data_IF_904359534298
#
_entry.id   IF_904359534298
#
_cell.length_a   1.000
_cell.length_b   1.000
_cell.length_c   1.000
_cell.angle_alpha   90.00
_cell.angle_beta   90.00
_cell.angle_gamma   90.00
#
_symmetry.space_group_name_H-M   'P 1'
#
loop_
_entity.id
_entity.type
_entity.pdbx_description
1 polymer ?
#
# COMPACT_ATOMS: atom_id res chain seq x y z
N UNK A 1 -19.23 -14.62 -70.78
CA UNK A 1 -18.79 -15.44 -69.98
C UNK A 1 -17.59 -15.63 -69.30
N UNK A 2 -18.18 -15.79 -68.03
CA UNK A 2 -17.78 -15.09 -66.58
C UNK A 2 -16.50 -16.57 -66.45
N UNK A 3 -15.42 -16.52 -65.94
CA UNK A 3 -14.72 -18.03 -65.06
C UNK A 3 -14.81 -17.47 -63.92
N UNK A 4 -15.44 -18.48 -63.07
CA UNK A 4 -15.29 -18.87 -61.84
C UNK A 4 -14.06 -19.33 -61.38
N UNK A 5 -13.46 -19.13 -60.22
CA UNK A 5 -12.31 -19.47 -59.70
C UNK A 5 -12.42 -19.21 -58.15
N UNK A 6 -13.67 -20.09 -57.54
CA UNK A 6 -13.02 -20.92 -56.63
C UNK A 6 -12.89 -20.51 -55.09
N UNK A 7 -13.33 -20.96 -54.22
CA UNK A 7 -13.16 -21.39 -52.53
C UNK A 7 -13.35 -20.64 -51.88
N UNK A 8 -14.73 -20.37 -50.89
CA UNK A 8 -15.27 -19.73 -49.60
C UNK A 8 -13.74 -20.11 -48.34
N UNK A 9 -13.47 -19.30 -47.74
CA UNK A 9 -12.45 -19.40 -46.52
C UNK A 9 -13.05 -18.57 -45.35
N UNK A 10 -13.18 -19.16 -44.21
CA UNK A 10 -13.64 -18.90 -42.94
C UNK A 10 -13.14 -17.40 -42.25
N UNK A 11 -14.29 -17.25 -41.51
CA UNK A 11 -13.85 -15.62 -41.26
C UNK A 11 -13.25 -15.80 -39.89
N UNK A 12 -12.32 -15.75 -39.31
CA UNK A 12 -11.78 -15.82 -37.98
C UNK A 12 -11.32 -14.42 -37.28
N UNK A 13 -12.15 -13.75 -36.68
CA UNK A 13 -12.23 -12.82 -36.29
C UNK A 13 -10.94 -11.95 -35.81
N UNK A 14 -10.07 -10.94 -35.78
CA UNK A 14 -9.39 -10.19 -35.78
C UNK A 14 -9.03 -10.48 -34.41
N UNK A 15 -7.60 -11.67 -34.16
CA UNK A 15 -6.84 -11.85 -33.38
C UNK A 15 -5.47 -10.57 -32.97
N UNK A 16 -6.39 -9.50 -32.67
CA UNK A 16 -5.28 -8.80 -31.79
C UNK A 16 -5.72 -7.39 -31.24
N UNK A 17 -6.36 -7.40 -29.99
CA UNK A 17 -6.99 -6.41 -29.39
C UNK A 17 -5.43 -5.77 -29.16
N UNK A 18 -4.88 -4.64 -29.55
CA UNK A 18 -4.66 -3.51 -29.52
C UNK A 18 -4.54 -3.50 -27.86
N UNK A 19 -3.93 -3.89 -26.67
CA UNK A 19 -3.63 -3.29 -25.27
C UNK A 19 -3.34 -1.76 -25.66
N UNK A 20 -4.08 -1.19 -26.35
CA UNK A 20 -3.98 0.41 -26.25
C UNK A 20 -4.01 0.97 -24.36
N UNK A 21 -3.37 1.19 -24.36
CA UNK A 21 -3.36 1.39 -22.18
C UNK A 21 -3.53 0.27 -21.76
N UNK A 22 -2.83 -0.49 -21.71
CA UNK A 22 -1.95 -0.67 -20.30
C UNK A 22 -0.83 0.34 -20.09
N UNK A 23 -1.84 1.37 -19.23
CA UNK A 23 -0.87 2.17 -18.21
C UNK A 23 -0.43 0.84 -17.35
N UNK A 24 0.62 1.14 -17.41
CA UNK A 24 1.68 0.29 -16.33
C UNK A 24 0.85 0.88 -14.98
N UNK A 25 0.26 0.29 -14.46
CA UNK A 25 -0.10 0.59 -13.06
C UNK A 25 0.94 1.48 -12.50
N UNK A 26 0.50 2.60 -12.68
CA UNK A 26 1.33 4.27 -11.18
C UNK A 26 1.20 2.69 -9.56
N UNK A 27 1.85 2.55 -9.07
CA UNK A 27 2.10 2.03 -8.29
C UNK A 27 2.45 2.53 -6.99
N UNK A 28 2.30 2.11 -6.01
CA UNK A 28 3.37 2.68 -4.89
C UNK A 28 4.19 1.81 -4.33
N UNK A 29 5.93 2.20 -4.83
CA UNK A 29 6.55 1.21 -4.44
C UNK A 29 6.61 1.47 -2.94
N UNK A 30 6.60 0.77 -1.46
CA UNK A 30 6.63 1.16 -0.21
C UNK A 30 7.72 -0.17 0.06
N UNK A 31 8.22 0.11 1.03
CA UNK A 31 9.04 -0.74 1.57
C UNK A 31 9.35 0.02 3.26
N UNK A 32 10.38 -0.89 3.84
CA UNK A 32 11.05 -0.46 4.95
C UNK A 32 9.14 -0.51 6.48
N UNK A 33 8.34 -0.94 6.22
CA UNK A 33 7.56 -0.44 7.11
C UNK A 33 7.47 -1.51 8.53
N UNK A 34 7.75 -0.22 9.55
CA UNK A 34 7.60 -0.99 10.48
C UNK A 34 6.70 -0.43 12.19
N UNK A 35 6.86 -0.87 12.96
CA UNK A 35 6.20 -0.60 13.78
C UNK A 35 7.10 -0.37 15.53
N UNK A 36 7.50 0.43 16.05
CA UNK A 36 8.95 0.66 17.16
C UNK A 36 7.90 1.09 18.77
N UNK A 37 8.08 0.68 19.68
CA UNK A 37 7.95 1.03 20.79
C UNK A 37 8.26 2.31 20.72
N UNK A 38 7.47 3.55 21.40
CA UNK A 38 8.22 4.36 22.18
C UNK A 38 7.53 5.26 23.22
N UNK A 39 8.52 6.56 23.57
CA UNK A 39 8.09 6.63 24.80
C UNK A 39 6.73 7.15 25.01
N UNK A 40 5.41 7.23 23.82
CA UNK A 40 4.61 7.63 23.97
C UNK A 40 3.21 6.71 23.18
N UNK A 41 3.45 5.92 22.80
CA UNK A 41 2.81 4.99 22.16
C UNK A 41 3.39 3.64 21.15
N UNK A 42 3.31 3.49 19.93
CA UNK A 42 3.70 2.67 18.69
C UNK A 42 4.29 3.37 17.99
N UNK A 43 5.18 3.79 17.50
CA UNK A 43 5.80 4.75 15.88
C UNK A 43 5.47 3.43 14.82
N UNK A 44 4.83 4.07 13.58
CA UNK A 44 5.01 3.46 12.51
C UNK A 44 5.78 3.94 11.58
N UNK A 45 6.54 3.61 10.86
CA UNK A 45 7.40 4.42 10.18
C UNK A 45 7.67 3.85 8.69
N UNK A 46 7.31 4.16 7.42
CA UNK A 46 7.60 3.62 6.02
C UNK A 46 8.40 4.93 5.03
N UNK A 47 8.71 4.18 4.11
CA UNK A 47 9.64 4.69 2.99
C UNK A 47 8.49 4.36 1.66
N UNK A 48 8.71 5.16 0.56
CA UNK A 48 8.26 5.02 -0.88
C UNK A 48 9.39 5.46 -1.86
N UNK A 49 9.69 4.26 -2.66
CA UNK A 49 10.79 4.68 -3.47
C UNK A 49 9.66 5.74 -4.94
N UNK A 50 8.44 5.31 -5.10
CA UNK A 50 7.42 6.25 -5.91
C UNK A 50 5.99 6.15 -5.31
N UNK A 51 5.53 7.07 -6.14
CA UNK A 51 4.32 7.77 -5.41
C UNK A 51 3.27 8.47 -6.92
N UNK A 52 3.06 7.54 -7.96
CA UNK A 52 2.51 7.95 -8.81
C UNK A 52 0.95 7.88 -8.27
N UNK A 53 0.08 8.91 -8.39
CA UNK A 53 -1.02 9.18 -8.61
C UNK A 53 -1.64 8.81 -6.75
N UNK A 54 -0.86 8.81 -6.02
CA UNK A 54 -1.05 8.29 -4.76
C UNK A 54 -1.44 10.33 -3.95
N UNK A 55 -2.87 10.00 -3.37
CA UNK A 55 -3.23 10.58 -2.60
C UNK A 55 -2.35 11.05 -0.98
N UNK A 56 -2.06 9.55 -0.51
CA UNK A 56 -1.55 9.84 0.41
C UNK A 56 -1.90 8.29 1.44
N UNK A 57 -1.80 7.89 2.40
CA UNK A 57 -1.47 6.78 3.28
C UNK A 57 -3.06 6.38 4.57
N UNK A 58 -3.45 6.00 4.61
CA UNK A 58 -4.40 5.31 5.75
C UNK A 58 -3.51 4.00 6.69
N UNK A 59 -3.61 3.47 8.01
CA UNK A 59 -3.12 3.32 8.66
C UNK A 59 -4.10 2.57 9.61
N UNK A 60 -4.10 1.25 9.81
CA UNK A 60 -5.08 0.35 10.40
C UNK A 60 -4.45 -0.81 11.25
N UNK A 61 -5.22 -0.59 13.04
CA UNK A 61 -4.30 -1.72 13.63
C UNK A 61 -5.59 -2.48 13.86
N UNK A 62 -5.38 -3.84 14.66
CA UNK A 62 -5.77 -4.82 15.10
C UNK A 62 -4.90 -5.29 16.21
N UNK A 63 -5.92 -6.14 17.50
CA UNK A 63 -5.14 -7.15 17.91
C UNK A 63 -4.59 -8.59 17.60
N UNK A 64 -4.99 -8.69 16.57
CA UNK A 64 -5.06 -9.97 16.10
C UNK A 64 -4.45 -9.91 14.48
N UNK A 65 -3.40 -10.72 14.31
CA UNK A 65 -3.03 -10.64 12.61
C UNK A 65 -4.51 -11.16 11.66
N UNK A 66 -4.88 -9.99 11.51
CA UNK A 66 -6.15 -10.32 10.24
C UNK A 66 -6.87 -9.00 10.26
N UNK A 67 -7.17 -8.66 8.91
CA UNK A 67 -6.67 -6.98 8.36
C UNK A 67 -8.09 -6.76 8.13
N UNK A 68 -9.46 -7.66 8.21
CA UNK A 68 -10.26 -7.70 8.38
C UNK A 68 -11.20 -7.47 9.25
N UNK A 69 -10.11 -7.35 10.56
CA UNK A 69 -10.72 -6.85 12.22
C UNK A 69 -10.04 -5.48 12.36
N UNK A 70 -9.39 -5.23 11.52
CA UNK A 70 -8.79 -3.74 11.81
C UNK A 70 -9.58 -2.59 11.64
N UNK A 71 -8.89 -1.75 12.13
CA UNK A 71 -9.93 -0.05 12.56
C UNK A 71 -8.84 1.04 11.99
N UNK A 72 -9.15 1.83 11.50
CA UNK A 72 -8.44 2.88 11.39
C UNK A 72 -7.58 3.69 12.13
N UNK A 73 -6.53 4.16 12.19
CA UNK A 73 -6.05 4.41 13.53
C UNK A 73 -5.38 6.16 13.41
N UNK A 74 -5.26 6.42 12.14
CA UNK A 74 -4.72 8.10 11.70
C UNK A 74 -6.33 8.74 11.84
N UNK A 75 -6.32 9.81 12.26
CA UNK A 75 -7.70 10.67 12.49
C UNK A 75 -8.03 11.43 11.20
N UNK A 76 -7.08 11.50 9.86
CA UNK A 76 -7.32 12.17 8.95
C UNK A 76 -6.02 11.45 7.74
N UNK A 77 -6.46 11.44 6.24
CA UNK A 77 -5.52 10.97 5.50
C UNK A 77 -3.90 11.57 5.66
N UNK A 78 -3.24 10.98 5.75
CA UNK A 78 -1.76 11.33 5.79
C UNK A 78 -1.52 11.50 4.33
N UNK A 79 -1.57 12.96 3.95
CA UNK A 79 -0.95 13.15 2.91
C UNK A 79 0.32 12.51 2.12
N UNK A 80 0.51 12.41 0.55
CA UNK A 80 2.02 12.01 -0.28
C UNK A 80 2.33 13.29 0.11
N UNK A 81 3.59 13.06 0.13
CA UNK A 81 4.29 13.96 0.70
C UNK A 81 5.62 13.91 -1.20
N UNK A 82 5.45 13.16 -2.05
CA UNK A 82 6.08 12.84 -3.25
C UNK A 82 6.09 13.90 -3.88
N UNK A 83 7.49 14.16 -4.24
CA UNK A 83 7.78 15.63 -5.16
C UNK A 83 8.48 15.28 -6.23
N UNK A 84 7.04 15.16 -7.46
CA UNK A 84 7.18 15.09 -9.02
C UNK A 84 7.73 13.10 -8.95
N UNK A 85 6.92 12.18 -8.38
CA UNK A 85 6.82 11.22 -8.79
C UNK A 85 7.86 10.21 -7.96
N UNK A 86 8.35 10.89 -7.23
CA UNK A 86 9.83 10.27 -6.57
C UNK A 86 9.16 9.57 -5.18
N UNK A 87 10.14 8.93 -4.36
CA UNK A 87 9.62 8.70 -3.03
C UNK A 87 9.39 9.53 -1.54
N UNK A 88 9.21 9.23 -0.53
CA UNK A 88 9.21 9.71 0.39
C UNK A 88 9.33 9.18 1.77
N UNK A 89 9.57 9.69 2.87
CA UNK A 89 10.27 8.99 4.51
C UNK A 89 8.65 9.69 5.23
N UNK A 90 8.16 8.53 5.91
CA UNK A 90 6.63 8.92 6.54
C UNK A 90 6.80 8.38 8.00
N UNK A 91 6.19 9.20 9.03
CA UNK A 91 6.03 8.58 10.17
C UNK A 91 4.77 8.77 10.66
N UNK A 92 4.08 8.00 12.11
CA UNK A 92 3.13 8.39 12.36
C UNK A 92 2.74 7.72 14.04
N UNK A 93 2.68 8.18 15.09
CA UNK A 93 2.58 7.76 16.40
C UNK A 93 1.02 7.06 16.60
N UNK A 94 1.12 6.18 17.44
CA UNK A 94 -0.51 5.91 17.46
C UNK A 94 0.09 5.58 18.99
N UNK A 95 -1.24 6.66 19.79
CA UNK A 95 -1.13 7.21 20.76
C UNK A 95 -2.02 7.02 21.93
N UNK A 96 -2.81 5.98 20.87
CA UNK A 96 -3.96 5.20 21.69
C UNK A 96 -3.78 3.76 21.95
N UNK A 97 -3.06 3.34 22.02
CA UNK A 97 -2.43 2.05 22.53
C UNK A 97 -2.19 1.73 23.57
N UNK A 98 -2.71 0.56 24.10
CA UNK A 98 -2.39 0.10 25.93
C UNK A 98 -1.09 -0.70 25.89
N UNK A 99 -0.82 -0.54 27.41
CA UNK A 99 0.85 -0.82 26.92
C UNK A 99 0.41 -2.78 27.58
N UNK A 100 1.66 -3.45 27.33
CA UNK A 100 1.49 -4.41 26.82
C UNK A 100 0.82 -5.53 26.28
N UNK A 101 0.00 -4.78 25.07
CA UNK A 101 -0.85 -5.67 24.16
C UNK A 101 0.26 -5.29 22.52
N UNK A 102 0.24 -6.50 22.03
CA UNK A 102 0.40 -7.03 20.84
C UNK A 102 -0.36 -6.29 19.68
N UNK A 103 0.10 -5.64 19.07
CA UNK A 103 -0.79 -4.70 17.84
C UNK A 103 0.06 -5.08 16.58
N UNK A 104 -1.08 -5.49 15.87
CA UNK A 104 -0.96 -5.57 14.48
C UNK A 104 -1.46 -4.50 13.70
N UNK A 105 -0.26 -4.25 12.58
CA UNK A 105 -0.43 -2.40 11.61
C UNK A 105 -0.40 -3.17 10.12
N UNK A 106 -1.24 -2.11 9.61
CA UNK A 106 -0.90 -2.34 7.81
C UNK A 106 -1.27 -0.91 7.43
N UNK A 107 -0.61 -0.43 6.19
CA UNK A 107 -0.35 0.67 5.58
C UNK A 107 -1.23 0.30 4.13
N UNK A 108 -1.85 1.11 3.91
CA UNK A 108 -3.08 1.44 2.71
C UNK A 108 -2.57 2.76 2.32
N UNK A 109 -2.02 2.76 0.47
CA UNK A 109 -2.27 4.25 -0.22
C UNK A 109 -3.39 4.10 -0.54
N UNK A 110 -3.86 5.56 -0.87
CA UNK A 110 -5.31 5.82 -1.11
C UNK A 110 -4.99 6.53 -2.40
N UNK A 111 -5.91 6.40 -3.45
CA UNK A 111 -5.81 7.25 -4.51
C UNK A 111 -5.01 5.57 -5.87
N UNK A 112 -3.86 4.95 -5.59
CA UNK A 112 -3.92 3.70 -6.20
C UNK A 112 -3.38 2.69 -5.15
N UNK A 113 -2.88 1.77 -5.79
CA UNK A 113 -2.40 0.60 -5.29
C UNK A 113 -1.35 0.39 -5.07
N UNK A 114 -0.81 -0.67 -4.18
CA UNK A 114 0.62 -0.76 -3.93
C UNK A 114 1.01 -1.87 -4.84
N UNK A 115 2.54 -1.71 -5.53
CA UNK A 115 3.29 -2.75 -5.79
C UNK A 115 3.31 -3.83 -5.68
N UNK A 116 3.58 -4.00 -4.34
CA UNK A 116 3.88 -5.38 -3.64
C UNK A 116 2.86 -5.32 -2.60
N UNK A 117 2.55 -6.31 -1.94
CA UNK A 117 1.87 -6.64 -1.11
C UNK A 117 3.13 -6.27 0.16
N UNK A 118 2.52 -5.27 1.22
CA UNK A 118 3.25 -5.09 2.34
C UNK A 118 2.69 -6.08 3.79
N UNK A 119 3.30 -7.06 3.85
CA UNK A 119 3.32 -8.07 5.20
C UNK A 119 2.90 -6.90 6.86
N UNK A 120 1.73 -7.53 6.92
CA UNK A 120 1.57 -6.33 8.99
C UNK A 120 2.81 -6.38 9.65
N UNK A 121 3.15 -5.52 10.09
CA UNK A 121 4.44 -4.92 11.42
C UNK A 121 3.50 -5.45 12.88
N UNK A 122 4.52 -5.65 13.60
CA UNK A 122 3.29 -5.46 14.82
C UNK A 122 4.49 -5.26 15.83
N UNK A 123 4.20 -4.32 17.04
CA UNK A 123 4.61 -3.93 18.16
C UNK A 123 3.68 -4.21 19.53
N UNK A 124 4.69 -4.08 20.69
CA UNK A 124 3.71 -3.99 22.14
C UNK A 124 4.38 -2.59 22.67
N UNK A 125 3.49 -1.72 23.32
CA UNK A 125 3.73 -0.82 23.65
C UNK A 125 4.30 -1.05 25.31
N UNK A 126 5.43 -0.75 25.39
CA UNK A 126 6.05 -1.31 27.35
C UNK A 126 5.80 0.41 27.52
N UNK A 127 5.68 0.89 29.16
CA UNK A 127 5.70 2.04 30.05
C UNK A 127 7.39 1.83 30.38
N UNK A 128 7.69 2.11 29.79
CA UNK A 128 9.25 1.81 30.30
C UNK A 128 10.85 1.70 29.52
N UNK A 129 10.15 1.65 28.31
CA UNK A 129 11.10 2.14 27.11
C UNK A 129 11.75 3.78 27.20
N UNK A 130 12.36 4.09 28.51
CA UNK A 130 12.73 5.10 28.26
C UNK A 130 14.65 4.46 28.31
N UNK A 131 15.02 4.93 27.13
CA UNK A 131 16.66 4.99 26.78
C UNK A 131 17.49 3.93 27.66
N UNK A 132 17.20 2.79 26.73
CA UNK A 132 18.92 1.92 27.36
C UNK A 132 20.03 2.96 26.41
N UNK A 133 20.75 3.57 27.66
CA UNK A 133 21.85 3.90 27.35
C UNK A 133 23.11 2.84 26.77
#
# INVERSE_FOLDING_TARGET
MRLLRQSLLLLLLTGSLLSAGQRLQAAVGLFNFQATSVATGIRLSWQTGFEDNNLGFNLYRATVNDRSQASLVNPALIPSQSQGGGGADYDYTDTSVAANILYFYWVEPVGDSLQDPVPPVSATWTTGGGLVT
#
